data_IF_484769093147
#
_entry.id   IF_484769093147
#
_cell.length_a   1.000
_cell.length_b   1.000
_cell.length_c   1.000
_cell.angle_alpha   90.00
_cell.angle_beta   90.00
_cell.angle_gamma   90.00
#
_symmetry.space_group_name_H-M   'P 1'
#
loop_
_entity.id
_entity.type
_entity.pdbx_description
1 polymer ?
#
# COMPACT_ATOMS: atom_id res chain seq x y z
N UNK A 1 18.48 14.81 3.88
CA UNK A 1 18.14 13.53 3.30
C UNK A 1 16.70 13.28 4.24
N UNK A 2 15.77 12.97 3.41
CA UNK A 2 14.35 12.83 4.30
C UNK A 2 14.30 11.72 4.22
N UNK A 3 13.87 11.92 5.68
CA UNK A 3 13.79 10.36 6.62
C UNK A 3 12.24 9.28 5.55
N UNK A 4 12.83 8.14 5.78
CA UNK A 4 11.80 7.23 5.27
C UNK A 4 10.44 7.00 5.70
N UNK A 5 10.09 7.26 6.79
CA UNK A 5 9.10 7.43 7.29
C UNK A 5 8.22 8.69 6.94
N UNK A 6 8.88 10.04 6.70
CA UNK A 6 8.34 11.50 6.29
C UNK A 6 7.89 10.86 4.88
N UNK A 7 8.87 10.65 4.12
CA UNK A 7 8.43 9.85 2.72
C UNK A 7 6.77 9.54 2.82
N UNK A 8 7.06 8.36 3.24
CA UNK A 8 5.97 7.12 3.71
C UNK A 8 4.97 8.11 3.64
N UNK A 9 4.85 8.56 4.86
CA UNK A 9 4.14 10.29 5.32
C UNK A 9 3.03 10.98 4.12
N UNK A 10 3.82 12.00 3.79
CA UNK A 10 3.76 12.45 2.53
C UNK A 10 2.51 11.69 1.87
N UNK A 11 3.40 10.25 0.93
CA UNK A 11 2.74 9.53 0.25
C UNK A 11 1.65 8.91 0.58
N UNK A 12 1.26 8.74 1.96
CA UNK A 12 -0.22 8.60 2.35
C UNK A 12 -1.01 9.10 2.55
N UNK A 13 -0.90 11.04 2.96
CA UNK A 13 -1.84 12.23 2.81
C UNK A 13 -2.24 12.74 1.82
N UNK A 14 -1.48 12.13 0.42
CA UNK A 14 -1.67 12.98 -0.76
C UNK A 14 -2.37 11.41 -1.79
N UNK A 15 -2.23 10.34 -1.17
CA UNK A 15 -2.49 9.32 -2.28
C UNK A 15 -2.89 7.87 -1.15
N UNK A 16 -4.19 7.48 -2.34
CA UNK A 16 -4.56 6.28 -1.59
C UNK A 16 -3.61 4.99 -2.34
N UNK A 17 -2.97 4.32 -1.58
CA UNK A 17 -1.72 3.56 -1.85
C UNK A 17 -1.99 1.88 -1.18
N UNK A 18 -2.49 0.70 -1.82
CA UNK A 18 -2.08 -0.37 -1.31
C UNK A 18 -0.90 -1.28 -0.73
N UNK A 19 -0.50 -2.05 0.06
CA UNK A 19 0.79 -2.19 0.90
C UNK A 19 1.75 -2.72 -0.11
N UNK A 20 1.07 -2.61 -1.39
CA UNK A 20 2.18 -3.61 -2.41
C UNK A 20 2.64 -2.21 -3.32
N UNK A 21 1.71 -1.25 -3.62
CA UNK A 21 2.03 0.13 -3.89
C UNK A 21 2.79 1.04 -3.61
N UNK A 22 2.54 0.84 -2.17
CA UNK A 22 3.52 2.15 -1.21
C UNK A 22 4.91 1.24 -1.41
N UNK A 23 4.87 0.05 -0.38
CA UNK A 23 6.13 -0.78 -0.36
C UNK A 23 7.28 -1.08 -2.18
N UNK A 24 6.35 -1.17 -3.17
CA UNK A 24 6.95 -0.82 -4.22
C UNK A 24 7.87 0.58 -3.94
N UNK A 25 7.34 1.68 -4.13
CA UNK A 25 8.08 2.79 -3.88
C UNK A 25 9.63 2.75 -2.70
N UNK A 26 9.74 1.77 -2.36
CA UNK A 26 10.70 1.85 -1.50
C UNK A 26 11.38 0.38 -1.55
N UNK A 27 11.22 -0.23 -2.97
CA UNK A 27 11.66 -1.68 -3.15
C UNK A 27 13.59 -1.99 -3.13
N UNK A 28 14.20 -0.84 -3.43
CA UNK A 28 15.51 -0.79 -2.82
C UNK A 28 15.77 -0.77 -1.50
N UNK A 29 15.23 -1.21 -0.88
CA UNK A 29 15.63 -0.87 0.70
C UNK A 29 15.00 -2.43 1.47
N UNK A 30 15.46 -2.87 2.21
CA UNK A 30 15.30 -3.91 2.63
C UNK A 30 15.30 -5.58 2.03
N UNK A 31 16.22 -6.68 1.75
CA UNK A 31 15.88 -8.01 1.09
C UNK A 31 15.36 -8.65 1.84
N UNK A 32 14.81 -9.86 1.10
CA UNK A 32 14.28 -10.67 1.77
C UNK A 32 12.58 -10.45 2.06
N UNK A 33 12.12 -9.64 1.67
CA UNK A 33 10.58 -9.54 1.57
C UNK A 33 9.98 -8.91 0.66
N UNK A 34 8.57 -8.55 0.30
CA UNK A 34 8.15 -8.24 -0.80
C UNK A 34 7.01 -7.34 -0.33
N UNK A 35 6.46 -6.36 -1.57
CA UNK A 35 6.30 -5.23 -1.63
C UNK A 35 5.19 -5.11 -0.31
N UNK A 36 4.50 -6.14 -0.59
CA UNK A 36 2.84 -5.75 0.46
C UNK A 36 3.85 -5.83 2.14
N UNK A 37 4.54 -7.15 2.17
CA UNK A 37 5.12 -7.03 3.46
C UNK A 37 5.75 -5.37 3.97
N UNK A 38 6.64 -4.97 2.64
CA UNK A 38 7.77 -3.34 2.93
C UNK A 38 6.42 -2.50 3.15
N UNK A 39 5.22 -2.32 2.27
CA UNK A 39 4.10 -1.48 2.42
C UNK A 39 3.16 -1.51 3.91
N UNK A 40 3.40 -2.73 4.34
CA UNK A 40 2.55 -2.94 5.54
C UNK A 40 2.94 -2.60 6.53
N UNK A 41 4.52 -2.85 6.91
CA UNK A 41 5.65 -2.22 7.82
C UNK A 41 5.28 -0.98 7.80
N UNK A 42 6.01 0.04 6.88
CA UNK A 42 5.78 1.36 6.85
C UNK A 42 4.69 1.73 7.28
N UNK A 43 3.25 1.17 6.52
CA UNK A 43 1.90 1.57 7.87
C UNK A 43 2.00 1.53 9.00
N UNK A 44 2.13 0.47 9.20
CA UNK A 44 2.16 0.18 10.80
C UNK A 44 3.03 0.58 11.77
N UNK A 45 4.27 0.94 11.29
CA UNK A 45 4.88 2.23 11.91
C UNK A 45 4.65 3.40 11.78
N UNK A 46 3.97 3.93 10.92
CA UNK A 46 3.52 5.42 10.88
C UNK A 46 2.02 5.23 11.57
N UNK A 47 1.53 4.36 11.80
CA UNK A 47 0.26 4.02 12.91
C UNK A 47 0.45 4.30 14.27
N UNK A 48 1.75 3.73 14.69
CA UNK A 48 2.07 3.43 16.18
C UNK A 48 2.70 4.98 15.86
N UNK A 49 3.44 5.62 15.34
CA UNK A 49 4.13 6.92 15.03
C UNK A 49 2.65 7.86 15.66
N UNK A 50 1.39 7.87 14.43
CA UNK A 50 0.24 8.48 14.90
C UNK A 50 -0.54 8.47 15.97
N UNK A 51 -0.55 7.49 16.55
CA UNK A 51 -1.33 6.76 17.71
C UNK A 51 -0.68 7.63 18.73
N UNK A 52 0.72 7.41 18.94
CA UNK A 52 1.91 8.24 19.97
C UNK A 52 1.42 9.64 20.00
N UNK A 53 1.56 9.80 18.85
CA UNK A 53 1.13 11.62 18.63
C UNK A 53 -0.20 12.06 19.00
N UNK A 54 -0.87 11.17 18.68
CA UNK A 54 -3.04 11.33 19.42
C UNK A 54 -3.07 11.18 20.76
N UNK A 55 -2.05 10.16 21.40
CA UNK A 55 -2.12 10.40 22.58
C UNK A 55 -1.44 11.84 23.59
N UNK A 56 -0.43 12.29 23.01
CA UNK A 56 0.18 13.08 23.22
C UNK A 56 -0.40 14.79 23.04
N UNK A 57 -0.90 14.53 21.64
CA UNK A 57 -1.08 15.84 20.84
C UNK A 57 -3.16 15.95 20.33
N UNK A 58 -3.95 14.79 21.06
CA UNK A 58 -4.76 14.52 20.49
C UNK A 58 -5.47 14.41 18.90
N UNK A 59 -5.75 15.83 18.60
CA UNK A 59 -6.21 15.95 17.27
C UNK A 59 -5.50 15.90 16.26
N UNK A 60 -4.01 16.19 16.08
CA UNK A 60 -3.14 16.01 14.74
C UNK A 60 -2.74 14.44 14.95
N UNK A 61 -2.70 13.64 15.59
CA UNK A 61 -2.37 12.11 15.65
C UNK A 61 -3.60 11.78 14.88
N UNK A 62 -4.89 12.04 15.57
CA UNK A 62 -6.20 11.33 14.96
C UNK A 62 -6.01 11.57 13.20
N UNK A 63 -6.43 12.80 13.13
CA UNK A 63 -5.79 13.15 11.80
C UNK A 63 -5.37 12.17 10.40
N UNK A 64 -3.68 12.21 11.09
CA UNK A 64 -3.13 11.18 10.28
C UNK A 64 -3.62 9.93 10.42
N UNK A 65 -3.95 9.42 11.59
CA UNK A 65 -4.33 8.32 11.99
C UNK A 65 -5.79 7.93 11.08
N UNK A 66 -6.59 8.58 10.54
CA UNK A 66 -7.46 9.11 9.76
C UNK A 66 -7.06 8.58 7.98
N UNK A 67 -6.06 9.31 7.83
CA UNK A 67 -5.57 9.36 6.34
C UNK A 67 -4.84 7.48 6.35
N UNK A 68 -4.19 7.38 7.15
CA UNK A 68 -3.89 5.80 6.96
C UNK A 68 -4.72 5.00 7.02
N UNK A 69 -5.66 5.56 7.49
CA UNK A 69 -6.90 4.53 7.71
C UNK A 69 -7.36 3.89 6.33
N UNK A 70 -7.36 5.49 6.02
CA UNK A 70 -8.55 5.32 4.52
C UNK A 70 -7.73 5.30 3.48
N UNK A 71 -6.31 6.10 3.25
CA UNK A 71 -5.24 6.15 1.99
C UNK A 71 -4.66 5.25 2.05
N UNK A 72 -4.36 4.70 3.24
CA UNK A 72 -3.27 3.55 3.40
C UNK A 72 -4.02 1.99 3.41
N UNK A 73 -5.39 2.93 3.29
CA UNK A 73 -6.51 0.85 3.34
C UNK A 73 -5.83 0.10 5.16
N UNK A 74 -5.20 0.49 5.35
CA UNK A 74 -4.64 -0.14 6.79
C UNK A 74 -5.70 -0.22 7.92
N UNK A 75 -6.23 -1.47 8.03
CA UNK A 75 -6.55 -1.99 9.34
C UNK A 75 -6.47 -1.85 10.56
N UNK A 76 -4.67 -1.81 10.59
CA UNK A 76 -4.50 -1.54 12.19
C UNK A 76 -4.71 -0.05 12.39
N UNK A 77 -4.57 1.09 11.67
CA UNK A 77 -4.93 2.38 11.40
C UNK A 77 -6.30 2.55 11.97
N UNK A 78 -7.48 1.73 11.64
CA UNK A 78 -8.69 1.38 11.42
C UNK A 78 -9.35 1.01 13.01
N UNK A 79 -8.73 0.02 13.17
CA UNK A 79 -8.85 -0.51 14.63
C UNK A 79 -8.28 0.30 15.82
N UNK A 80 -7.02 1.11 15.55
CA UNK A 80 -6.41 1.79 16.73
C UNK A 80 -7.38 3.18 16.40
N UNK A 81 -8.04 3.52 15.55
CA UNK A 81 -9.10 4.75 15.92
C UNK A 81 -10.27 4.29 16.41
N UNK A 82 -10.77 3.26 16.26
CA UNK A 82 -12.44 2.58 16.61
C UNK A 82 -11.80 2.42 18.19
N UNK A 83 -10.69 1.98 18.52
CA UNK A 83 -10.46 1.99 20.20
C UNK A 83 -10.31 2.90 20.46
N UNK A 84 -9.82 4.07 19.91
CA UNK A 84 -9.63 5.52 20.37
C UNK A 84 -11.36 6.41 20.87
N UNK A 85 -11.89 5.42 20.14
CA UNK A 85 -13.44 6.01 20.44
C UNK A 85 -14.34 6.83 18.81
N UNK A 86 -13.41 6.76 17.46
CA UNK A 86 -13.53 7.49 16.11
C UNK A 86 -14.20 6.39 15.45
N UNK A 87 -15.17 6.34 14.93
CA UNK A 87 -15.87 5.85 14.02
C UNK A 87 -15.49 6.88 12.35
N UNK A 88 -14.79 5.67 11.72
CA UNK A 88 -14.41 6.14 10.36
C UNK A 88 -15.71 5.88 9.21
N UNK A 89 -16.77 6.67 8.48
CA UNK A 89 -17.58 6.05 7.09
C UNK A 89 -16.76 5.04 6.55
N UNK A 90 -17.32 4.15 6.12
CA UNK A 90 -16.34 3.40 5.15
C UNK A 90 -16.53 3.62 3.93
N UNK A 91 -15.61 4.36 3.41
CA UNK A 91 -15.10 4.80 1.85
C UNK A 91 -14.73 4.14 1.36
N UNK A 92 -14.87 3.00 0.64
CA UNK A 92 -13.74 2.32 -0.48
C UNK A 92 -12.91 3.09 -1.32
N UNK A 93 -11.58 3.32 -0.70
CA UNK A 93 -10.10 3.61 -1.66
C UNK A 93 -10.03 2.70 -2.35
N UNK A 94 -9.84 3.35 -4.07
CA UNK A 94 -8.67 2.04 -4.59
C UNK A 94 -7.78 2.50 -4.58
N UNK A 95 -6.50 1.97 -5.19
CA UNK A 95 -5.49 2.64 -5.23
C UNK A 95 -5.21 3.30 -6.33
N UNK A 96 -4.31 4.24 -6.33
CA UNK A 96 -4.16 5.62 -7.22
C UNK A 96 -3.51 4.64 -7.91
N UNK A 97 -2.35 3.87 -8.30
CA UNK A 97 -1.29 3.02 -9.18
C UNK A 97 -2.35 1.75 -9.51
N UNK A 98 -2.07 0.97 -8.75
CA UNK A 98 -2.85 -0.71 -9.47
C UNK A 98 -4.72 -0.83 -9.47
N UNK A 99 -5.00 0.29 -9.13
CA UNK A 99 -6.50 0.04 -9.40
C UNK A 99 -6.66 -0.77 -8.80
N UNK A 100 -6.36 -1.40 -7.46
CA UNK A 100 -6.81 -2.88 -7.16
C UNK A 100 -6.55 -4.06 -7.80
N UNK A 101 -6.08 -4.01 -8.59
CA UNK A 101 -5.97 -5.07 -9.92
C UNK A 101 -5.06 -6.40 -9.02
N UNK A 102 -4.10 -6.42 -7.84
CA UNK A 102 -3.30 -7.05 -7.12
C UNK A 102 -4.23 -8.14 -6.31
N UNK A 103 -5.63 -7.95 -6.01
CA UNK A 103 -6.77 -8.37 -5.32
C UNK A 103 -7.09 -9.56 -6.62
N UNK A 104 -6.99 -9.11 -7.78
CA UNK A 104 -7.66 -10.41 -8.75
C UNK A 104 -5.77 -11.54 -9.33
N UNK A 105 -5.10 -11.11 -8.28
CA UNK A 105 -4.09 -12.33 -9.04
C UNK A 105 -4.03 -13.76 -8.69
N UNK A 106 -4.37 -14.21 -7.76
CA UNK A 106 -4.56 -15.25 -7.83
C UNK A 106 -5.76 -15.83 -8.87
N UNK A 107 -6.36 -15.13 -8.98
CA UNK A 107 -7.59 -15.55 -9.93
C UNK A 107 -7.08 -15.30 -11.75
N UNK A 108 -6.35 -14.69 -11.59
CA UNK A 108 -5.46 -14.40 -12.87
C UNK A 108 -4.33 -15.57 -12.75
N UNK A 109 -3.83 -16.22 -12.12
CA UNK A 109 -3.04 -17.42 -11.85
C UNK A 109 -3.37 -18.47 -12.09
N UNK A 110 -4.87 -18.59 -11.24
CA UNK A 110 -5.80 -19.93 -11.77
C UNK A 110 -5.82 -20.10 -12.89
N UNK A 111 -6.64 -18.84 -13.63
CA UNK A 111 -6.39 -18.46 -14.96
C UNK A 111 -5.70 -19.17 -16.14
N UNK A 112 -4.28 -18.96 -15.30
CA UNK A 112 -3.04 -19.51 -16.22
C UNK A 112 -2.41 -20.64 -15.68
N UNK A 113 -2.87 -21.28 -15.11
CA UNK A 113 -2.59 -22.62 -14.39
C UNK A 113 -3.31 -23.60 -15.82
N UNK A 114 -4.81 -23.19 -15.75
CA UNK A 114 -6.09 -24.17 -16.33
C UNK A 114 -5.33 -23.92 -17.81
N UNK A 115 -4.68 -22.94 -18.40
CA UNK A 115 -4.02 -23.01 -19.93
C UNK A 115 -3.06 -23.64 -20.01
N UNK A 116 -2.00 -23.66 -19.12
CA UNK A 116 -0.81 -24.60 -19.22
C UNK A 116 -0.72 -25.77 -19.14
N UNK A 117 -2.04 -26.47 -18.71
CA UNK A 117 -2.00 -27.43 -17.79
C UNK A 117 -1.38 -29.21 -18.81
N UNK A 118 -2.27 -28.99 -20.20
CA UNK A 118 -1.59 -29.34 -21.59
C UNK A 118 0.33 -29.65 -21.86
N UNK A 119 1.28 -28.27 -21.05
CA UNK A 119 2.48 -28.31 -21.30
C UNK A 119 3.09 -28.77 -20.33
N UNK A 120 4.38 -29.79 -20.41
CA UNK A 120 5.56 -29.97 -19.82
C UNK A 120 6.58 -28.88 -20.25
N UNK A 121 6.67 -28.56 -18.85
CA UNK A 121 8.75 -27.54 -18.83
C UNK A 121 8.98 -27.68 -17.24
N UNK A 122 10.62 -27.48 -17.46
CA UNK A 122 11.09 -27.09 -16.29
C UNK A 122 11.11 -25.70 -15.73
N UNK A 123 10.96 -25.00 -16.24
CA UNK A 123 10.90 -23.85 -16.09
C UNK A 123 9.89 -22.87 -17.31
N UNK A 124 9.69 -21.52 -16.50
CA UNK A 124 8.72 -20.43 -17.48
C UNK A 124 9.07 -19.24 -17.31
N UNK A 125 8.42 -18.39 -18.29
CA UNK A 125 8.94 -16.85 -17.83
C UNK A 125 7.33 -16.16 -17.76
N UNK A 126 7.42 -15.80 -16.71
CA UNK A 126 5.97 -14.76 -16.84
C UNK A 126 6.82 -13.35 -16.93
N UNK A 127 5.90 -12.75 -18.28
CA UNK A 127 5.41 -11.75 -18.57
C UNK A 127 4.64 -10.24 -18.22
N UNK A 128 4.49 -9.45 -18.44
CA UNK A 128 3.45 -8.95 -18.18
C UNK A 128 3.38 -7.33 -18.99
N UNK A 129 2.25 -6.89 -19.28
CA UNK A 129 2.19 -6.16 -20.13
C UNK A 129 1.46 -4.65 -19.53
N UNK A 130 1.68 -3.94 -18.91
CA UNK A 130 1.37 -2.48 -17.86
C UNK A 130 1.12 -1.54 -18.85
N UNK A 131 -0.16 -1.42 -18.32
CA UNK A 131 -0.91 -0.39 -18.65
C UNK A 131 -0.12 1.22 -19.02
N UNK A 132 -0.31 1.76 -19.89
CA UNK A 132 0.72 3.19 -19.67
C UNK A 132 0.34 4.02 -18.64
N UNK A 133 -1.21 4.44 -18.23
CA UNK A 133 -1.50 5.05 -17.37
C UNK A 133 -1.59 4.38 -15.81
N UNK A 134 -1.03 3.11 -15.47
CA UNK A 134 -0.70 2.76 -14.45
C UNK A 134 1.03 3.39 -14.22
N UNK A 135 1.31 3.20 -15.59
CA UNK A 135 3.33 3.64 -15.62
C UNK A 135 3.39 5.02 -15.24
N UNK A 136 2.61 5.81 -16.00
CA UNK A 136 2.81 7.31 -15.87
C UNK A 136 1.90 7.68 -14.71
N UNK A 137 0.72 6.74 -13.61
CA UNK A 137 0.51 7.16 -12.41
C UNK A 137 1.74 6.88 -11.48
N UNK A 138 2.77 6.23 -11.59
CA UNK A 138 3.73 5.43 -10.87
C UNK A 138 5.33 6.75 -10.98
N UNK A 139 5.23 7.21 -12.23
CA UNK A 139 6.31 7.85 -12.62
C UNK A 139 6.08 9.62 -12.07
N UNK A 140 4.78 10.02 -12.09
CA UNK A 140 4.20 10.67 -11.57
C UNK A 140 4.05 10.84 -10.44
N UNK A 141 4.24 10.20 -9.22
CA UNK A 141 4.04 9.62 -7.85
C UNK A 141 5.88 9.57 -7.66
N UNK A 142 6.67 9.14 -8.17
CA UNK A 142 8.32 9.58 -7.62
C UNK A 142 8.60 10.71 -8.29
N UNK A 143 8.55 11.14 -9.02
CA UNK A 143 8.59 12.52 -9.34
C UNK A 143 8.82 13.88 -8.58
N UNK A 144 7.49 13.36 -7.13
CA UNK A 144 7.21 14.56 -6.50
C UNK A 144 8.01 14.12 -5.42
N UNK A 145 8.54 13.13 -4.73
CA UNK A 145 9.18 12.76 -3.64
C UNK A 145 10.13 11.72 -3.35
#
# INVERSE_FOLDING_TARGET
>A
MEDILEVAEKLLMENCLCDNCLGRQFAALGYGIDNAERGRSLKNTLTFKAHKLALEKGKAGIEILKKIALNGMSLTAKNTLKKLGYTLKEKKGSCTICRGKFQELNSIAEKCLKKIDDYEFNNFLVGVEVPKDVIEAEDSLRARY
#
